data_IF_270603311039
#
_entry.id   IF_270603311039
#
_cell.length_a   1.000
_cell.length_b   1.000
_cell.length_c   1.000
_cell.angle_alpha   90.00
_cell.angle_beta   90.00
_cell.angle_gamma   90.00
#
_symmetry.space_group_name_H-M   'P 1'
#
loop_
_entity.id
_entity.type
_entity.pdbx_description
1 polymer ?
#
# COMPACT_ATOMS: atom_id res chain seq x y z
N UNK A 1 -24.20 7.95 53.15
CA UNK A 1 -25.03 7.86 52.01
C UNK A 1 -24.17 7.64 50.46
N UNK A 2 -23.39 6.45 50.20
CA UNK A 2 -24.14 5.50 49.29
C UNK A 2 -24.03 6.50 47.53
N UNK A 3 -23.35 5.09 47.04
CA UNK A 3 -23.12 5.60 45.36
C UNK A 3 -24.58 4.85 45.05
N UNK A 4 -25.22 5.29 44.12
CA UNK A 4 -24.93 4.52 42.52
C UNK A 4 -25.10 5.87 41.50
N UNK A 5 -24.85 5.47 40.28
CA UNK A 5 -24.19 4.61 39.39
C UNK A 5 -23.94 5.11 37.83
N UNK A 6 -23.61 4.15 36.85
CA UNK A 6 -22.64 4.30 35.87
C UNK A 6 -23.34 5.08 34.70
N UNK A 7 -23.32 5.93 33.78
CA UNK A 7 -23.43 6.03 32.39
C UNK A 7 -22.85 7.37 31.76
N UNK A 8 -22.05 7.67 30.85
CA UNK A 8 -21.10 6.87 30.02
C UNK A 8 -20.62 8.26 28.99
N UNK A 9 -19.93 7.87 27.91
CA UNK A 9 -19.47 8.36 27.07
C UNK A 9 -18.46 9.26 26.86
N UNK A 10 -17.09 8.80 27.08
CA UNK A 10 -16.19 8.81 25.71
C UNK A 10 -15.84 10.62 25.42
N UNK A 11 -14.61 10.76 25.88
CA UNK A 11 -13.85 12.33 25.77
C UNK A 11 -12.48 11.76 25.14
N UNK A 12 -12.04 11.30 24.99
CA UNK A 12 -10.97 10.18 24.29
C UNK A 12 -10.22 10.71 22.98
N UNK A 13 -11.17 11.86 22.41
CA UNK A 13 -10.81 12.33 20.80
C UNK A 13 -10.56 13.99 21.16
N UNK A 14 -9.34 14.67 21.49
CA UNK A 14 -9.20 16.01 21.97
C UNK A 14 -8.38 16.17 20.63
N UNK A 15 -8.71 16.75 19.49
CA UNK A 15 -8.30 17.54 18.19
C UNK A 15 -7.05 17.93 18.30
N UNK A 16 -6.21 17.23 17.90
CA UNK A 16 -5.22 18.24 17.00
C UNK A 16 -4.11 17.05 16.27
N UNK A 17 -4.66 16.74 15.10
CA UNK A 17 -3.77 15.55 14.46
C UNK A 17 -3.49 16.72 13.57
N UNK A 18 -2.74 17.24 13.30
CA UNK A 18 -1.77 17.82 12.12
C UNK A 18 -2.10 17.00 10.90
N UNK A 19 -2.79 17.42 9.36
CA UNK A 19 -2.90 17.16 8.43
C UNK A 19 -1.22 16.41 7.50
N UNK A 20 -0.79 15.70 8.21
CA UNK A 20 0.37 14.51 7.44
C UNK A 20 -0.56 14.09 6.50
N UNK A 21 -1.75 14.17 6.22
CA UNK A 21 -1.89 13.56 4.46
C UNK A 21 -1.49 14.10 3.45
N UNK A 22 -0.19 13.80 3.85
CA UNK A 22 0.71 14.30 2.42
C UNK A 22 1.63 12.92 2.22
N UNK A 23 2.42 12.42 1.00
CA UNK A 23 2.27 11.56 -0.03
C UNK A 23 3.09 10.20 0.85
N UNK A 24 2.43 9.64 2.04
CA UNK A 24 3.09 8.68 2.60
C UNK A 24 2.21 7.42 2.27
N UNK A 25 0.46 7.91 2.61
CA UNK A 25 -0.18 7.01 2.27
C UNK A 25 -0.45 6.68 1.18
N UNK A 26 -0.50 7.49 -0.34
CA UNK A 26 -0.05 7.30 -1.45
C UNK A 26 1.03 6.03 -1.96
N UNK A 27 2.38 6.14 -1.67
CA UNK A 27 3.51 5.19 -1.80
C UNK A 27 2.92 3.96 -1.06
N UNK A 28 2.39 3.86 -0.10
CA UNK A 28 2.20 2.59 1.14
C UNK A 28 1.24 1.93 -0.05
N UNK A 29 -0.02 2.45 -0.75
CA UNK A 29 -0.94 1.75 -1.65
C UNK A 29 -0.64 1.80 -2.81
N UNK A 30 0.45 2.23 -3.26
CA UNK A 30 0.76 1.77 -4.90
C UNK A 30 1.94 0.79 -4.55
N UNK A 31 2.65 1.27 -3.47
CA UNK A 31 4.20 0.30 -2.95
C UNK A 31 5.21 1.30 -3.34
N UNK A 32 6.45 1.45 -2.72
CA UNK A 32 7.59 2.15 -2.79
C UNK A 32 8.18 1.09 -3.92
N UNK A 33 7.87 0.37 -4.19
CA UNK A 33 9.10 -0.61 -5.24
C UNK A 33 8.13 0.48 -6.72
N UNK A 34 6.91 -0.04 -6.74
CA UNK A 34 6.20 0.42 -8.13
C UNK A 34 6.56 2.14 -7.88
N UNK A 35 6.65 2.74 -7.38
CA UNK A 35 6.62 4.18 -7.31
C UNK A 35 8.22 4.29 -8.10
N UNK A 36 9.49 3.21 -7.23
CA UNK A 36 10.56 3.43 -7.73
C UNK A 36 10.35 3.10 -9.20
N UNK A 37 10.41 2.06 -9.49
CA UNK A 37 10.01 1.74 -10.92
C UNK A 37 9.84 2.48 -11.85
N UNK A 38 8.22 3.27 -11.71
CA UNK A 38 8.04 4.46 -12.04
C UNK A 38 8.57 5.61 -12.51
N UNK A 39 9.28 5.86 -11.62
CA UNK A 39 10.91 6.58 -11.56
C UNK A 39 11.45 6.64 -12.89
N UNK A 40 12.51 5.68 -12.82
CA UNK A 40 13.09 5.19 -13.45
C UNK A 40 13.19 5.12 -15.07
N UNK A 41 11.56 3.89 -15.20
CA UNK A 41 11.04 3.50 -16.18
C UNK A 41 10.46 5.36 -17.59
N UNK A 42 9.77 6.53 -16.19
CA UNK A 42 9.62 7.71 -16.31
C UNK A 42 11.10 8.09 -17.12
N UNK A 43 12.13 8.38 -16.37
CA UNK A 43 13.35 9.00 -16.44
C UNK A 43 13.78 8.76 -17.99
N UNK A 44 14.01 6.73 -17.73
CA UNK A 44 14.81 6.30 -18.99
C UNK A 44 13.75 6.17 -20.06
N UNK A 45 12.55 6.45 -20.35
CA UNK A 45 11.68 6.17 -21.66
C UNK A 45 10.71 7.42 -21.86
N UNK A 46 11.27 8.79 -21.94
CA UNK A 46 10.48 9.42 -22.24
C UNK A 46 9.15 9.88 -23.00
N UNK A 47 9.96 9.15 -24.23
CA UNK A 47 9.46 9.00 -25.75
C UNK A 47 7.94 8.69 -25.45
N UNK A 48 8.11 7.00 -24.71
CA UNK A 48 7.06 5.90 -24.11
C UNK A 48 5.66 6.66 -23.42
N UNK A 49 5.65 7.74 -23.24
CA UNK A 49 4.85 8.33 -21.74
C UNK A 49 3.47 7.46 -22.31
N UNK A 50 2.63 7.78 -23.63
CA UNK A 50 1.80 7.46 -24.23
C UNK A 50 1.50 5.69 -23.66
N UNK A 51 2.22 5.01 -24.11
CA UNK A 51 2.00 3.35 -23.52
C UNK A 51 2.04 3.30 -21.93
N UNK A 52 3.14 4.22 -21.48
CA UNK A 52 2.96 3.80 -19.72
C UNK A 52 1.48 4.63 -19.50
N UNK A 53 1.07 5.37 -19.61
CA UNK A 53 -0.25 5.84 -19.63
C UNK A 53 -1.63 5.02 -19.58
N UNK A 54 -0.98 4.56 -20.71
CA UNK A 54 -2.06 2.98 -21.04
C UNK A 54 -2.14 2.01 -20.45
N UNK A 55 -1.16 1.59 -19.26
CA UNK A 55 -0.46 0.73 -19.05
C UNK A 55 -1.27 0.89 -17.63
N UNK A 56 -0.82 2.07 -17.25
CA UNK A 56 -1.67 2.74 -15.62
C UNK A 56 -2.85 2.83 -15.94
N UNK A 57 -3.78 3.15 -16.56
CA UNK A 57 -4.92 3.35 -17.18
C UNK A 57 -5.70 1.48 -16.72
N UNK A 58 -5.13 1.60 -17.44
CA UNK A 58 -5.30 -0.16 -17.78
C UNK A 58 -5.47 -1.30 -16.30
N UNK A 59 -4.85 -0.95 -15.65
CA UNK A 59 -4.08 -1.35 -13.97
C UNK A 59 -4.90 -0.96 -13.18
N UNK A 60 -5.65 0.62 -13.18
CA UNK A 60 -6.29 1.12 -12.62
C UNK A 60 -8.00 0.37 -13.13
N UNK A 61 -8.47 0.03 -14.19
CA UNK A 61 -9.62 -0.39 -14.49
C UNK A 61 -9.51 -1.57 -13.95
N UNK A 62 -8.48 -2.77 -14.01
CA UNK A 62 -8.23 -4.24 -13.50
C UNK A 62 -8.57 -4.01 -11.91
N UNK A 63 -7.82 -2.78 -10.92
CA UNK A 63 -8.15 -2.47 -9.78
C UNK A 63 -9.35 -2.07 -9.37
N UNK A 64 -9.91 -1.52 -10.55
CA UNK A 64 -11.56 -1.16 -10.27
C UNK A 64 -12.56 -2.41 -10.17
N UNK A 65 -12.36 -3.27 -11.31
CA UNK A 65 -12.83 -4.04 -11.20
C UNK A 65 -12.75 -5.57 -9.94
N UNK A 66 -11.58 -5.56 -10.02
CA UNK A 66 -11.34 -6.77 -8.99
C UNK A 66 -12.15 -6.07 -7.28
N UNK A 67 -12.11 -4.64 -7.06
CA UNK A 67 -12.95 -4.33 -6.14
C UNK A 67 -14.30 -4.10 -6.40
N UNK A 68 -14.78 -4.18 -7.87
CA UNK A 68 -16.47 -4.57 -7.79
C UNK A 68 -16.51 -5.94 -7.49
N UNK A 69 -15.48 -6.78 -7.92
CA UNK A 69 -15.80 -8.19 -7.39
C UNK A 69 -15.48 -8.88 -6.03
N UNK A 70 -14.67 -7.85 -5.13
CA UNK A 70 -14.74 -8.10 -3.77
C UNK A 70 -15.72 -8.66 -2.95
N UNK A 71 -17.27 -8.24 -2.86
CA UNK A 71 -18.04 -9.52 -2.55
C UNK A 71 -17.94 -11.01 -2.63
N UNK A 72 -17.76 -11.02 -3.86
CA UNK A 72 -17.61 -12.57 -4.50
C UNK A 72 -16.28 -12.86 -3.97
N UNK A 73 -15.21 -12.43 -4.06
CA UNK A 73 -13.45 -12.90 -3.36
C UNK A 73 -13.72 -13.03 -1.77
N UNK A 74 -14.49 -12.39 -1.11
CA UNK A 74 -14.54 -12.12 0.11
C UNK A 74 -15.37 -13.87 0.30
N UNK A 75 -16.36 -13.81 -0.56
CA UNK A 75 -16.60 -15.27 -0.27
C UNK A 75 -16.21 -16.32 -1.11
N UNK A 76 -15.22 -16.27 -1.58
CA UNK A 76 -14.52 -17.42 -2.29
C UNK A 76 -13.28 -17.91 -1.19
N UNK A 77 -12.78 -16.60 -0.95
CA UNK A 77 -11.61 -16.58 0.25
C UNK A 77 -11.94 -17.15 1.67
N UNK A 78 -12.96 -17.21 2.18
CA UNK A 78 -13.62 -16.78 3.50
C UNK A 78 -12.63 -16.52 4.50
N UNK A 79 -12.54 -16.55 5.72
CA UNK A 79 -12.22 -16.03 6.76
C UNK A 79 -10.29 -16.78 6.61
N UNK A 80 -10.16 -17.77 6.59
CA UNK A 80 -9.21 -18.67 6.55
C UNK A 80 -8.30 -18.19 5.39
N UNK A 81 -8.36 -17.89 4.22
CA UNK A 81 -7.93 -17.28 2.58
C UNK A 81 -7.34 -15.75 3.73
N UNK A 82 -8.39 -14.98 3.95
CA UNK A 82 -7.89 -13.97 3.69
C UNK A 82 -6.71 -13.42 5.11
N UNK A 83 -7.15 -14.27 6.01
CA UNK A 83 -5.73 -14.47 7.04
C UNK A 83 -4.17 -14.92 6.53
N UNK A 84 -4.58 -16.19 5.30
CA UNK A 84 -3.53 -15.99 4.70
C UNK A 84 -2.65 -15.54 3.91
N UNK A 85 -3.76 -15.02 2.97
CA UNK A 85 -3.63 -13.70 2.34
C UNK A 85 -2.80 -12.74 3.01
N UNK A 86 -3.15 -11.94 4.37
CA UNK A 86 -2.83 -10.82 5.06
C UNK A 86 -1.26 -11.57 5.82
N UNK A 87 -1.29 -12.90 5.95
CA UNK A 87 0.45 -13.44 6.14
C UNK A 87 1.67 -13.24 5.12
N UNK A 88 0.74 -13.83 4.17
CA UNK A 88 1.61 -13.63 2.53
C UNK A 88 1.89 -12.48 2.44
N UNK A 89 0.78 -11.77 2.21
CA UNK A 89 1.36 -10.18 2.03
C UNK A 89 2.49 -9.42 3.14
N UNK A 90 2.24 -10.02 4.37
CA UNK A 90 3.74 -9.45 5.02
C UNK A 90 4.93 -9.96 5.32
N UNK A 91 4.52 -11.28 4.33
CA UNK A 91 6.10 -12.08 4.32
C UNK A 91 6.78 -11.46 3.19
N UNK A 92 5.88 -10.98 1.98
CA UNK A 92 6.06 -10.70 0.57
C UNK A 92 6.67 -9.03 1.11
N UNK A 93 6.26 -8.39 1.55
CA UNK A 93 6.73 -6.73 2.23
C UNK A 93 8.31 -7.11 3.00
N UNK A 94 8.14 -7.88 3.95
CA UNK A 94 9.34 -8.42 4.82
C UNK A 94 10.60 -8.44 3.49
N UNK A 95 10.22 -9.80 2.46
CA UNK A 95 11.10 -10.06 1.58
C UNK A 95 11.42 -9.11 0.53
N UNK A 96 10.91 -8.18 0.33
CA UNK A 96 10.98 -7.47 -1.25
C UNK A 96 11.57 -6.04 -0.39
N UNK A 97 11.40 -5.75 1.01
CA UNK A 97 12.23 -5.06 1.85
C UNK A 97 13.91 -5.11 2.03
N UNK A 98 14.08 -6.71 2.45
CA UNK A 98 15.47 -7.39 2.51
C UNK A 98 16.17 -7.00 1.16
N UNK A 99 15.17 -7.49 0.28
CA UNK A 99 16.06 -7.73 -1.54
C UNK A 99 16.03 -6.06 -1.89
N UNK A 100 15.18 -4.84 -1.56
CA UNK A 100 15.25 -3.68 -2.06
C UNK A 100 16.80 -2.82 -1.15
N UNK A 101 17.06 -3.42 0.20
CA UNK A 101 17.63 -3.00 0.65
C UNK A 101 19.07 -3.28 0.19
N UNK A 102 19.74 -4.59 0.00
CA UNK A 102 20.94 -5.17 -0.73
C UNK A 102 20.81 -4.58 -1.87
N UNK A 103 19.80 -4.26 -2.95
CA UNK A 103 19.78 -3.97 -3.81
C UNK A 103 20.21 -2.36 -3.69
N UNK A 104 19.98 -1.54 -2.82
CA UNK A 104 20.56 0.05 -2.69
C UNK A 104 21.98 -0.35 -2.49
N UNK A 105 22.81 -1.24 -1.73
CA UNK A 105 23.80 -1.42 -0.90
C UNK A 105 24.52 -1.66 -2.37
N UNK A 106 24.05 -2.71 -2.86
CA UNK A 106 25.21 -2.96 -4.11
C UNK A 106 25.40 -2.10 -5.09
N UNK A 107 24.58 -1.71 -5.36
CA UNK A 107 24.55 -0.29 -6.57
C UNK A 107 25.45 0.92 -5.67
N UNK A 108 25.51 1.05 -4.95
CA UNK A 108 26.29 2.05 -4.18
C UNK A 108 27.53 1.59 -4.13
N UNK A 109 28.36 0.21 -3.64
CA UNK A 109 29.32 -0.28 -3.92
C UNK A 109 29.96 -0.11 -5.07
N UNK A 110 29.44 -0.62 -6.47
CA UNK A 110 29.78 -0.87 -7.17
C UNK A 110 29.76 0.55 -8.20
N UNK A 111 29.74 1.51 -7.64
CA UNK A 111 29.56 2.94 -7.74
C UNK A 111 30.79 3.69 -7.69
N UNK A 112 31.57 2.59 -6.55
CA UNK A 112 32.84 3.09 -5.98
C UNK A 112 34.04 2.17 -6.50
#
# INVERSE_FOLDING_TARGET
MIFPGEEGSSGLYGSSKEPFMVPIAMPLIAGPSTLATLLVLGKSHADATGKLFGALLLAWFISALIMYLSPLLYKLLREKGLSALERLMGMLLLMMSVQMFIDGVRGLIHTF
#
